data_IF_737089140649
#
_entry.id   IF_737089140649
#
_cell.length_a   1.000
_cell.length_b   1.000
_cell.length_c   1.000
_cell.angle_alpha   90.00
_cell.angle_beta   90.00
_cell.angle_gamma   90.00
#
_symmetry.space_group_name_H-M   'P 1'
#
loop_
_entity.id
_entity.type
_entity.pdbx_description
1 polymer ?
#
# COMPACT_ATOMS: atom_id res chain seq x y z
N UNK A 1 -13.60 -11.29 -11.73
CA UNK A 1 -12.78 -11.10 -11.50
C UNK A 1 -11.69 -12.24 -10.73
N UNK A 2 -12.66 -13.21 -10.28
CA UNK A 2 -12.73 -14.55 -9.37
C UNK A 2 -11.60 -15.30 -9.99
N UNK A 3 -11.66 -15.51 -11.64
CA UNK A 3 -10.64 -16.29 -12.31
C UNK A 3 -9.41 -15.11 -12.17
N UNK A 4 -9.09 -14.07 -12.39
CA UNK A 4 -8.15 -13.19 -11.62
C UNK A 4 -7.34 -13.23 -10.96
N UNK A 5 -7.64 -13.48 -9.88
CA UNK A 5 -7.24 -13.63 -8.33
C UNK A 5 -7.01 -15.08 -8.62
N UNK A 6 -7.88 -16.64 -8.76
CA UNK A 6 -7.40 -17.77 -9.20
C UNK A 6 -6.47 -18.82 -9.99
N UNK A 7 -5.91 -17.72 -10.68
CA UNK A 7 -4.86 -17.61 -11.60
C UNK A 7 -3.95 -18.43 -10.95
N UNK A 8 -3.17 -16.68 -10.27
CA UNK A 8 -1.74 -17.26 -9.70
C UNK A 8 -1.37 -18.39 -9.02
N UNK A 9 -2.15 -19.51 -8.18
CA UNK A 9 -2.21 -20.70 -7.17
C UNK A 9 -2.60 -21.69 -8.51
N UNK A 10 -3.22 -21.83 -8.86
CA UNK A 10 -3.95 -22.33 -9.84
C UNK A 10 -2.48 -22.72 -11.00
N UNK A 11 -1.98 -21.46 -11.78
CA UNK A 11 -0.57 -21.48 -12.57
C UNK A 11 0.83 -22.25 -11.80
N UNK A 12 0.95 -22.02 -10.30
CA UNK A 12 1.91 -22.82 -9.61
C UNK A 12 1.51 -23.52 -9.07
N UNK A 13 0.48 -24.61 -9.52
CA UNK A 13 0.22 -25.92 -8.85
C UNK A 13 -0.37 -26.43 -7.17
N UNK A 14 -0.63 -24.85 -6.70
CA UNK A 14 -0.49 -25.21 -5.50
C UNK A 14 -2.24 -25.25 -5.00
N UNK A 15 -2.63 -24.98 -5.54
CA UNK A 15 -4.07 -25.17 -5.84
C UNK A 15 -5.26 -25.65 -6.98
N UNK A 16 -6.14 -26.58 -6.81
CA UNK A 16 -6.87 -26.72 -8.29
C UNK A 16 -7.58 -26.07 -8.25
N UNK A 17 -8.23 -25.42 -9.69
CA UNK A 17 -8.82 -24.52 -10.04
C UNK A 17 -9.98 -23.74 -9.00
N UNK A 18 -10.97 -25.27 -8.78
CA UNK A 18 -12.05 -25.45 -7.57
C UNK A 18 -11.64 -24.71 -6.53
N UNK A 19 -10.43 -25.26 -6.14
CA UNK A 19 -9.99 -24.42 -4.47
C UNK A 19 -9.85 -23.10 -4.64
N UNK A 20 -9.03 -22.94 -5.60
CA UNK A 20 -8.59 -21.53 -5.74
C UNK A 20 -9.70 -20.31 -6.15
N UNK A 21 -10.69 -20.73 -7.17
CA UNK A 21 -11.71 -20.12 -7.01
C UNK A 21 -12.79 -19.87 -5.52
N UNK A 22 -12.89 -21.37 -5.03
CA UNK A 22 -13.32 -20.77 -3.77
C UNK A 22 -12.83 -20.34 -2.69
N UNK A 23 -11.26 -20.27 -2.70
CA UNK A 23 -11.04 -19.29 -1.67
C UNK A 23 -10.55 -18.24 -1.91
N UNK A 24 -10.78 -17.23 -3.35
CA UNK A 24 -11.00 -16.19 -3.68
C UNK A 24 -12.50 -15.88 -3.74
N UNK A 25 -13.56 -16.30 -3.63
CA UNK A 25 -14.22 -16.10 -3.24
C UNK A 25 -14.44 -15.65 -1.69
N UNK A 26 -13.94 -16.31 -0.73
CA UNK A 26 -13.87 -16.11 0.83
C UNK A 26 -12.93 -15.15 0.72
N UNK A 27 -12.29 -14.55 -0.01
CA UNK A 27 -10.93 -13.58 0.40
C UNK A 27 -11.76 -12.40 -0.06
N UNK A 28 -12.45 -12.26 -0.93
CA UNK A 28 -12.92 -10.86 -1.57
C UNK A 28 -14.08 -10.71 -0.48
N UNK A 29 -14.77 -12.01 -0.21
CA UNK A 29 -15.83 -11.62 1.25
C UNK A 29 -15.63 -10.60 2.36
N UNK A 30 -14.49 -11.01 2.23
CA UNK A 30 -13.67 -10.70 3.87
C UNK A 30 -12.58 -9.28 3.61
N UNK A 31 -13.08 -9.27 2.03
CA UNK A 31 -12.52 -7.44 1.99
C UNK A 31 -13.59 -6.86 1.35
N UNK A 32 -14.83 -7.00 1.69
CA UNK A 32 -16.00 -6.73 1.50
C UNK A 32 -16.10 -6.23 -0.14
N UNK A 33 -15.54 -7.06 -1.05
CA UNK A 33 -15.93 -7.30 -2.65
C UNK A 33 -16.53 -8.48 -3.08
N UNK A 34 -17.64 -8.89 -2.39
CA UNK A 34 -18.81 -9.96 -2.49
C UNK A 34 -19.09 -9.67 -4.38
N UNK A 35 -19.48 -8.61 -4.53
CA UNK A 35 -20.24 -8.35 -5.33
C UNK A 35 -18.84 -7.91 -6.93
N UNK A 36 -18.52 -8.09 -6.82
CA UNK A 36 -17.26 -8.18 -7.46
C UNK A 36 -16.97 -9.16 -8.48
N UNK A 37 -17.14 -10.31 -7.47
CA UNK A 37 -16.43 -11.77 -8.26
C UNK A 37 -16.29 -12.24 -9.25
N UNK A 38 -17.87 -12.06 -9.79
CA UNK A 38 -18.16 -12.46 -11.17
C UNK A 38 -18.29 -11.04 -12.38
N UNK A 39 -17.35 -9.66 -12.00
CA UNK A 39 -17.51 -8.88 -13.05
C UNK A 39 -15.91 -8.62 -13.74
N UNK A 40 -16.23 -7.98 -15.02
CA UNK A 40 -14.66 -8.02 -16.04
C UNK A 40 -13.96 -6.80 -15.30
N UNK A 41 -12.79 -6.83 -15.00
CA UNK A 41 -11.96 -5.40 -14.91
C UNK A 41 -12.79 -4.11 -15.66
N UNK A 42 -13.19 -4.18 -16.43
CA UNK A 42 -13.89 -2.81 -17.11
C UNK A 42 -15.08 -2.23 -16.08
N UNK A 43 -15.44 -3.37 -15.34
CA UNK A 43 -16.60 -2.80 -14.86
C UNK A 43 -16.91 -2.71 -13.11
N UNK A 44 -15.47 -1.85 -12.65
CA UNK A 44 -15.37 -2.22 -11.50
C UNK A 44 -14.49 -0.43 -11.18
N UNK A 45 -14.89 0.01 -10.39
CA UNK A 45 -14.06 1.33 -9.99
C UNK A 45 -12.42 1.39 -9.97
N UNK A 46 -11.91 2.16 -10.19
CA UNK A 46 -9.90 2.11 -10.22
C UNK A 46 -9.81 1.59 -8.65
N UNK A 47 -10.96 2.34 -7.41
CA UNK A 47 -10.30 1.54 -6.38
C UNK A 47 -10.72 0.21 -5.79
N UNK A 48 -11.90 0.03 -6.10
CA UNK A 48 -12.35 -1.33 -6.04
C UNK A 48 -11.38 -2.28 -7.05
N UNK A 49 -10.66 -2.20 -8.13
CA UNK A 49 -10.07 -3.01 -9.03
C UNK A 49 -8.61 -2.90 -8.50
N UNK A 50 -7.80 -1.49 -7.00
CA UNK A 50 -6.59 -2.14 -6.43
C UNK A 50 -6.78 -2.79 -5.38
N UNK A 51 -8.00 -2.99 -4.77
CA UNK A 51 -8.51 -3.81 -3.84
C UNK A 51 -8.15 -5.17 -4.02
N UNK A 52 -8.34 -5.64 -4.98
CA UNK A 52 -8.96 -7.24 -5.77
C UNK A 52 -7.44 -7.56 -5.82
N UNK A 53 -6.58 -6.49 -6.78
CA UNK A 53 -4.88 -6.81 -6.62
C UNK A 53 -4.44 -7.08 -5.38
N UNK A 54 -4.68 -6.49 -4.16
CA UNK A 54 -4.09 -6.71 -2.90
C UNK A 54 -4.51 -8.46 -3.01
N UNK A 55 -6.01 -8.73 -3.38
CA UNK A 55 -6.46 -9.83 -2.61
C UNK A 55 -5.78 -11.23 -4.17
N UNK A 56 -5.72 -10.76 -4.83
CA UNK A 56 -4.66 -11.51 -5.93
C UNK A 56 -3.42 -11.64 -5.71
N UNK A 57 -2.77 -10.63 -5.15
CA UNK A 57 -1.49 -10.91 -4.39
C UNK A 57 -1.45 -12.20 -2.90
N UNK A 58 -2.14 -11.74 -2.13
CA UNK A 58 -2.70 -12.52 -0.99
C UNK A 58 -2.79 -14.10 -0.91
N UNK A 59 -3.56 -14.44 -1.83
CA UNK A 59 -4.00 -15.94 -2.01
C UNK A 59 -2.73 -16.90 -2.18
N UNK A 60 -1.85 -16.11 -2.85
CA UNK A 60 -0.60 -17.03 -2.99
C UNK A 60 -0.05 -17.37 -1.84
N UNK A 61 -0.63 -16.79 -0.77
CA UNK A 61 0.33 -16.55 0.66
C UNK A 61 1.72 -16.43 0.74
N UNK A 62 1.72 -14.88 0.09
CA UNK A 62 3.62 -14.51 0.03
C UNK A 62 3.99 -13.97 1.07
N UNK A 63 5.43 -14.58 1.14
CA UNK A 63 5.81 -13.86 2.57
C UNK A 63 6.20 -12.41 2.60
N UNK A 64 5.93 -12.06 1.49
CA UNK A 64 6.01 -10.46 1.69
C UNK A 64 5.33 -9.75 0.29
N UNK A 65 4.63 -9.01 0.31
CA UNK A 65 3.95 -7.87 -0.95
C UNK A 65 4.89 -6.69 -0.72
N UNK A 66 5.27 -6.83 -2.28
CA UNK A 66 5.71 -5.21 -2.60
C UNK A 66 5.00 -4.21 -3.29
N UNK A 67 4.21 -3.12 -2.33
CA UNK A 67 3.36 -2.03 -3.40
C UNK A 67 4.32 -0.74 -3.82
N UNK A 68 4.48 -0.57 -4.96
CA UNK A 68 5.08 0.57 -5.71
C UNK A 68 3.70 1.38 -6.36
N UNK A 69 4.17 2.79 -5.48
CA UNK A 69 2.98 3.55 -5.54
C UNK A 69 1.76 3.20 -5.63
N UNK A 70 1.53 2.53 -4.58
CA UNK A 70 -0.20 2.37 -5.55
C UNK A 70 -1.08 2.82 -5.13
N UNK A 71 -1.27 3.67 -4.91
CA UNK A 71 -1.94 4.55 -4.35
C UNK A 71 -1.91 5.88 -5.25
N UNK A 72 -1.17 6.18 -6.27
CA UNK A 72 -0.97 7.40 -7.06
C UNK A 72 -2.23 7.61 -7.91
N UNK A 73 -2.20 9.19 -7.79
CA UNK A 73 -3.84 9.54 -9.09
C UNK A 73 -4.89 9.09 -8.39
N UNK A 74 -5.42 8.80 -6.89
CA UNK A 74 -6.52 8.76 -6.54
C UNK A 74 -6.57 9.88 -5.69
N UNK A 75 -7.69 10.58 -5.63
CA UNK A 75 -8.31 11.59 -4.33
C UNK A 75 -8.10 11.25 -3.13
N UNK A 76 -7.95 12.01 -2.59
CA UNK A 76 -7.80 11.59 -0.83
C UNK A 76 -9.25 10.90 -0.41
N UNK A 77 -10.39 11.18 -0.73
CA UNK A 77 -11.06 10.73 -0.11
C UNK A 77 -11.22 9.14 -0.30
N UNK A 78 -10.95 9.23 -1.46
CA UNK A 78 -11.10 6.88 -2.05
C UNK A 78 -9.17 6.59 -1.81
N UNK A 79 -8.28 7.69 -1.52
CA UNK A 79 -6.95 7.09 -0.84
C UNK A 79 -7.34 6.93 0.51
N UNK A 80 -7.86 7.03 1.41
CA UNK A 80 -8.27 7.41 3.19
C UNK A 80 -8.72 5.79 3.00
N UNK A 81 -9.63 5.59 2.11
CA UNK A 81 -10.59 4.45 2.38
C UNK A 81 -9.39 3.37 2.04
N UNK A 82 -9.10 3.24 0.72
CA UNK A 82 -8.26 2.32 0.52
C UNK A 82 -6.93 1.98 1.29
N UNK A 83 -6.31 2.80 2.16
CA UNK A 83 -5.21 2.77 3.09
C UNK A 83 -5.41 1.79 4.40
N UNK A 84 -6.83 2.51 4.79
CA UNK A 84 -7.96 1.44 5.64
C UNK A 84 -8.10 0.25 5.25
N UNK A 85 -8.20 -0.35 4.93
CA UNK A 85 -8.69 -1.34 3.55
C UNK A 85 -7.45 -2.62 3.77
N UNK A 86 -6.24 -1.66 2.72
CA UNK A 86 -5.11 -2.35 3.62
C UNK A 86 -4.43 -3.19 4.89
N UNK A 87 -4.45 -1.98 6.01
CA UNK A 87 -4.27 -1.86 7.37
C UNK A 87 -5.37 -2.93 8.08
N UNK A 88 -6.72 -3.10 7.57
CA UNK A 88 -7.07 -4.39 7.90
C UNK A 88 -6.68 -5.81 7.40
N UNK A 89 -6.36 -5.74 5.99
CA UNK A 89 -5.50 -6.91 5.84
C UNK A 89 -4.72 -7.23 6.05
N UNK A 90 -3.42 -5.95 6.75
CA UNK A 90 -2.15 -6.24 7.26
C UNK A 90 -2.64 -6.82 8.77
N UNK A 91 -3.80 -5.97 9.51
CA UNK A 91 -3.92 -6.68 10.54
C UNK A 91 -4.31 -8.06 10.93
N UNK A 92 -5.44 -9.00 9.57
CA UNK A 92 -5.52 -10.15 9.62
C UNK A 92 -4.45 -10.58 9.21
N UNK A 93 -3.82 -10.58 8.52
CA UNK A 93 -2.54 -11.44 7.71
C UNK A 93 -1.59 -11.29 8.29
N UNK A 94 -0.91 -10.75 8.85
CA UNK A 94 0.30 -10.57 9.22
C UNK A 94 1.63 -10.38 8.19
N UNK A 95 1.32 -10.00 6.85
CA UNK A 95 1.75 -10.08 5.63
C UNK A 95 3.21 -9.31 5.82
N UNK A 96 4.14 -9.37 5.14
CA UNK A 96 5.27 -8.50 5.47
C UNK A 96 4.93 -7.30 4.42
N UNK A 97 4.49 -6.12 4.43
CA UNK A 97 4.63 -4.89 3.13
C UNK A 97 5.79 -4.34 3.25
N UNK A 98 6.05 -3.96 2.15
CA UNK A 98 7.12 -3.09 1.61
C UNK A 98 6.48 -2.26 0.67
N UNK A 99 6.37 -0.66 0.97
CA UNK A 99 5.59 0.11 0.66
C UNK A 99 6.33 1.17 0.11
N UNK A 100 5.94 1.56 -1.49
CA UNK A 100 6.88 2.54 -2.16
C UNK A 100 6.04 4.00 -1.78
N UNK A 101 6.33 5.00 -1.84
CA UNK A 101 5.38 6.39 -1.62
C UNK A 101 6.36 7.45 -1.65
N UNK A 102 5.73 8.47 -2.38
CA UNK A 102 6.42 9.96 -2.35
C UNK A 102 5.51 10.84 -0.99
N UNK A 103 4.04 10.09 -0.68
CA UNK A 103 3.32 11.01 0.40
C UNK A 103 3.70 10.22 1.77
N UNK A 104 4.23 11.87 2.02
CA UNK A 104 4.93 11.35 3.94
C UNK A 104 3.27 10.90 4.44
N UNK A 105 2.49 11.70 4.56
CA UNK A 105 1.26 10.76 5.45
C UNK A 105 1.00 9.09 5.27
N UNK A 106 0.93 9.25 3.75
CA UNK A 106 0.61 7.73 3.58
C UNK A 106 1.90 6.65 3.96
N UNK A 107 2.64 7.01 4.32
CA UNK A 107 4.18 6.28 4.65
C UNK A 107 4.02 6.33 6.41
N UNK A 108 3.91 7.39 7.07
CA UNK A 108 3.19 7.61 8.48
C UNK A 108 2.17 6.53 9.06
N UNK A 109 0.88 6.72 7.95
CA UNK A 109 -0.04 5.75 8.45
C UNK A 109 0.05 4.33 8.12
N UNK A 110 0.43 4.21 7.44
CA UNK A 110 0.77 2.58 7.13
C UNK A 110 1.64 1.94 7.30
N UNK A 111 3.40 3.18 7.82
CA UNK A 111 4.38 1.86 8.05
C UNK A 111 4.62 1.86 9.30
N UNK A 112 5.19 0.96 9.68
CA UNK A 112 6.01 0.39 11.18
C UNK A 112 7.49 1.09 11.46
N UNK A 113 7.64 1.35 9.98
CA UNK A 113 9.49 1.87 9.95
C UNK A 113 9.40 2.66 8.61
N UNK A 114 9.43 3.77 8.64
CA UNK A 114 9.36 4.91 6.99
C UNK A 114 10.96 4.68 7.25
N UNK A 115 11.52 4.92 6.00
CA UNK A 115 13.01 4.71 5.65
C UNK A 115 13.30 5.89 4.48
N UNK A 116 13.40 6.99 4.98
CA UNK A 116 13.59 7.95 3.80
C UNK A 116 14.90 7.93 3.55
N UNK A 117 14.94 8.28 1.72
CA UNK A 117 16.16 8.34 0.84
C UNK A 117 16.34 9.00 0.23
N UNK A 118 17.84 9.19 -0.16
CA UNK A 118 18.32 10.67 -0.72
C UNK A 118 17.83 10.17 -2.17
N UNK A 119 18.02 11.67 -3.13
CA UNK A 119 17.73 11.32 -4.17
C UNK A 119 18.64 10.53 -5.29
N UNK A 120 19.84 11.45 -5.13
CA UNK A 120 20.85 10.71 -6.26
C UNK A 120 22.58 10.87 -5.02
N UNK A 121 23.09 9.81 -5.08
CA UNK A 121 23.08 8.94 -5.49
C UNK A 121 22.27 8.13 -3.88
N UNK A 122 20.97 7.37 -4.14
CA UNK A 122 20.03 6.39 -3.39
C UNK A 122 20.83 5.63 -2.50
N UNK A 123 20.60 6.76 -0.90
CA UNK A 123 21.36 5.80 0.43
C UNK A 123 20.12 6.13 0.99
N UNK A 124 19.96 5.54 2.55
CA UNK A 124 19.68 5.86 3.49
C UNK A 124 19.59 6.60 4.26
N UNK A 125 18.80 7.44 4.22
CA UNK A 125 19.10 8.62 4.90
C UNK A 125 18.72 8.35 6.28
N UNK A 126 17.65 8.27 6.75
CA UNK A 126 16.89 8.87 8.24
C UNK A 126 15.84 7.44 8.10
N UNK A 127 16.15 6.73 9.09
CA UNK A 127 14.55 6.09 9.45
C UNK A 127 13.72 6.37 10.52
N UNK A 128 12.93 6.73 10.36
CA UNK A 128 11.71 7.21 11.30
C UNK A 128 11.21 6.08 11.82
N UNK A 129 11.06 5.79 13.36
CA UNK A 129 10.21 4.70 13.94
C UNK A 129 8.69 5.00 14.34
N UNK A 130 7.76 4.70 13.65
CA UNK A 130 6.09 4.61 13.76
C UNK A 130 6.06 4.24 15.08
N UNK A 131 5.89 4.53 16.20
CA UNK A 131 5.58 4.02 17.54
C UNK A 131 3.77 4.21 17.79
N UNK A 132 3.04 4.43 16.79
CA UNK A 132 1.57 4.20 16.65
C UNK A 132 0.98 3.19 17.04
N UNK A 133 0.36 2.79 18.11
CA UNK A 133 -0.40 1.23 18.07
C UNK A 133 -1.41 1.32 16.83
N UNK A 134 -1.53 -0.18 17.22
CA UNK A 134 -2.46 -0.87 16.02
C UNK A 134 -3.49 -1.30 16.70
N UNK A 135 -5.05 -1.53 16.05
CA UNK A 135 -5.37 -1.25 14.85
C UNK A 135 -5.33 0.17 15.11
N UNK A 136 -4.79 1.18 13.80
CA UNK A 136 -5.18 2.10 13.28
C UNK A 136 -6.24 2.61 12.41
N UNK A 137 -6.62 3.64 12.67
CA UNK A 137 -7.97 4.16 12.03
C UNK A 137 -7.66 5.48 11.50
N UNK A 138 -9.14 6.22 10.71
CA UNK A 138 -8.38 7.67 10.40
C UNK A 138 -8.28 8.54 10.98
N UNK A 139 -8.78 8.49 12.76
CA UNK A 139 -8.68 9.11 13.55
C UNK A 139 -7.19 9.49 13.91
N UNK A 140 -6.40 9.07 13.66
CA UNK A 140 -5.03 8.73 13.99
C UNK A 140 -4.16 10.21 13.49
N UNK A 141 -4.86 10.46 12.67
CA UNK A 141 -4.69 11.55 11.47
C UNK A 141 -4.83 13.15 12.12
N UNK A 142 -5.69 13.18 13.32
CA UNK A 142 -5.30 14.23 14.00
C UNK A 142 -4.68 13.85 15.29
N UNK A 143 -4.30 13.01 15.68
CA UNK A 143 -3.07 13.11 16.58
C UNK A 143 -1.95 14.05 16.59
N UNK A 144 -1.57 14.03 17.98
CA UNK A 144 -0.35 15.17 18.06
C UNK A 144 0.68 14.16 17.85
N UNK A 145 0.79 12.78 18.19
CA UNK A 145 1.87 12.09 17.64
C UNK A 145 2.04 11.87 16.37
N UNK A 146 1.13 11.75 15.54
CA UNK A 146 0.68 11.66 14.22
C UNK A 146 1.66 12.93 13.34
N UNK A 147 1.16 14.20 13.81
CA UNK A 147 1.57 15.02 13.30
C UNK A 147 3.26 15.23 13.64
N UNK A 148 3.68 15.11 14.71
CA UNK A 148 5.19 14.98 15.05
C UNK A 148 5.94 14.17 14.18
N UNK A 149 5.82 13.00 13.70
CA UNK A 149 6.01 11.83 13.19
C UNK A 149 6.30 12.64 11.42
N UNK A 150 5.03 12.68 11.14
CA UNK A 150 4.86 13.54 9.65
C UNK A 150 6.02 14.95 9.31
N UNK A 151 5.91 15.67 10.78
CA UNK A 151 7.09 17.41 10.86
C UNK A 151 8.63 16.43 10.69
N UNK A 152 8.83 15.07 11.50
CA UNK A 152 10.09 14.93 11.32
C UNK A 152 10.43 13.97 9.96
N UNK A 153 9.62 13.15 9.39
CA UNK A 153 9.94 13.04 8.33
C UNK A 153 10.03 13.77 7.07
N UNK A 154 8.99 15.09 6.68
CA UNK A 154 8.91 16.01 6.21
C UNK A 154 10.65 17.04 6.07
N UNK A 155 10.83 17.14 7.80
CA UNK A 155 12.14 18.03 7.42
C UNK A 155 13.42 16.80 6.94
N UNK A 156 13.05 15.78 6.73
CA UNK A 156 13.79 14.88 6.68
C UNK A 156 14.40 15.02 4.81
N UNK A 157 12.85 15.19 4.41
CA UNK A 157 12.46 15.43 3.04
C UNK A 157 12.96 16.71 2.09
N UNK A 158 12.66 17.25 2.83
CA UNK A 158 12.56 18.74 2.59
C UNK A 158 14.04 19.68 2.09
N UNK A 159 15.26 18.90 3.18
CA UNK A 159 16.86 19.01 2.75
C UNK A 159 16.98 18.46 1.49
N UNK A 160 16.43 16.95 1.12
CA UNK A 160 17.01 16.33 0.11
C UNK A 160 16.19 17.43 -1.75
N UNK A 161 14.61 17.70 -1.39
CA UNK A 161 13.89 18.25 -2.14
C UNK A 161 14.45 19.57 -2.64
N UNK A 162 15.17 20.54 -1.93
CA UNK A 162 16.34 21.87 -2.22
C UNK A 162 17.48 21.04 -3.13
N UNK A 163 18.04 20.19 -2.46
CA UNK A 163 19.21 19.38 -3.18
C UNK A 163 19.10 19.09 -4.58
N UNK A 164 18.08 18.51 -4.72
CA UNK A 164 17.44 18.19 -5.91
C UNK A 164 17.06 19.13 -7.07
N UNK A 165 16.29 20.22 -6.44
CA UNK A 165 15.92 21.33 -7.54
C UNK A 165 17.42 22.09 -7.86
N UNK A 166 18.08 21.95 -6.82
CA UNK A 166 19.03 23.10 -7.28
C UNK A 166 20.42 22.16 -8.12
N UNK A 167 19.96 21.27 -8.14
CA UNK A 167 20.81 20.21 -8.70
C UNK A 167 19.99 19.98 -10.45
N UNK A 168 19.15 20.10 -10.35
CA UNK A 168 17.93 19.99 -11.27
C UNK A 168 18.37 21.31 -12.40
N UNK A 169 18.65 22.38 -11.58
CA UNK A 169 18.81 23.71 -12.31
C UNK A 169 20.56 24.02 -12.50
N UNK A 170 21.19 23.46 -12.42
CA UNK A 170 22.47 23.13 -12.85
C UNK A 170 22.37 21.96 -13.50
N UNK A 171 21.38 20.87 -13.95
CA UNK A 171 21.52 20.15 -15.41
C UNK A 171 21.07 20.71 -16.59
N UNK A 172 20.70 21.80 -16.67
CA UNK A 172 19.37 22.71 -17.45
C UNK A 172 20.38 24.02 -18.14
N UNK A 173 21.59 24.52 -17.19
CA UNK A 173 22.83 25.32 -17.55
C UNK A 173 23.71 25.14 -18.00
#
# INVERSE_FOLDING_TARGET
LLENIAYGPTVQGTMTRQQAETQGRIMLDEAGLSDVADKYPGEVSSGMARRVEIVRALINSPKALLLDEPYRAMDALTKSIMHESLLQVYDRTKVTIFFITHDLEEAIFLGDRVYVMTTRPCKLKKVVDVDIPRPRDYKILSSEQFRLLVAEAKEAVHEEAIKAFQAGERELA
#
